data_IF_153887550760
#
_entry.id   IF_153887550760
#
_cell.length_a   1.000
_cell.length_b   1.000
_cell.length_c   1.000
_cell.angle_alpha   90.00
_cell.angle_beta   90.00
_cell.angle_gamma   90.00
#
_symmetry.space_group_name_H-M   'P 1'
#
loop_
_entity.id
_entity.type
_entity.pdbx_description
1 polymer ?
#
# COMPACT_ATOMS: atom_id res chain seq x y z
N UNK A 1 -20.01 -62.30 5.84
CA UNK A 1 -21.02 -61.39 6.64
C UNK A 1 -19.14 -60.45 6.99
N UNK A 2 -19.20 -59.36 6.60
CA UNK A 2 -19.80 -58.26 5.75
C UNK A 2 -18.25 -57.78 5.51
N UNK A 3 -18.08 -57.67 3.85
CA UNK A 3 -17.78 -57.27 3.26
C UNK A 3 -18.22 -55.91 2.33
N UNK A 4 -18.12 -54.70 3.21
CA UNK A 4 -19.26 -53.64 2.57
C UNK A 4 -18.78 -52.06 2.90
N UNK A 5 -17.42 -51.84 3.31
CA UNK A 5 -17.51 -50.26 3.93
C UNK A 5 -16.06 -49.73 3.59
N UNK A 6 -15.76 -50.46 2.62
CA UNK A 6 -14.15 -49.55 2.09
C UNK A 6 -14.52 -48.91 0.67
N UNK A 7 -15.88 -48.75 -0.14
CA UNK A 7 -15.63 -48.10 -1.06
C UNK A 7 -16.07 -46.73 -1.28
N UNK A 8 -16.80 -46.80 0.23
CA UNK A 8 -16.97 -44.88 0.50
C UNK A 8 -16.17 -43.96 0.55
N UNK A 9 -15.18 -44.59 1.05
CA UNK A 9 -13.93 -43.61 2.03
C UNK A 9 -12.68 -43.44 0.71
N UNK A 10 -12.57 -44.41 -0.22
CA UNK A 10 -11.51 -43.98 -1.58
C UNK A 10 -12.59 -42.72 -2.42
N UNK A 11 -14.03 -42.64 -2.26
CA UNK A 11 -14.16 -41.86 -3.86
C UNK A 11 -14.45 -40.20 -3.09
N UNK A 12 -14.19 -39.90 -1.64
CA UNK A 12 -14.01 -38.91 -0.96
C UNK A 12 -13.17 -38.19 -0.72
N UNK A 13 -11.66 -38.90 -0.63
CA UNK A 13 -10.50 -38.46 -0.99
C UNK A 13 -10.12 -37.47 -2.49
N UNK A 14 -10.79 -38.31 -3.48
CA UNK A 14 -10.67 -38.31 -4.67
C UNK A 14 -11.18 -36.81 -4.86
N UNK A 15 -12.48 -36.38 -4.34
CA UNK A 15 -13.19 -35.31 -4.74
C UNK A 15 -12.71 -34.30 -4.11
N UNK A 16 -12.33 -34.43 -2.64
CA UNK A 16 -11.46 -33.51 -2.03
C UNK A 16 -10.13 -33.06 -2.63
N UNK A 17 -9.02 -34.23 -3.19
CA UNK A 17 -8.33 -33.75 -3.40
C UNK A 17 -8.32 -32.91 -5.40
N UNK A 18 -9.28 -33.04 -6.17
CA UNK A 18 -9.77 -31.92 -6.93
C UNK A 18 -10.14 -30.91 -6.82
N UNK A 19 -10.57 -30.48 -5.87
CA UNK A 19 -11.46 -29.06 -5.43
C UNK A 19 -10.19 -28.29 -4.88
N UNK A 20 -9.11 -29.04 -3.98
CA UNK A 20 -7.78 -28.40 -3.47
C UNK A 20 -6.69 -28.11 -4.98
N UNK A 21 -7.06 -28.43 -5.82
CA UNK A 21 -6.22 -28.29 -6.67
C UNK A 21 -7.25 -27.43 -7.93
N UNK A 22 -8.41 -27.15 -7.75
CA UNK A 22 -8.66 -26.34 -8.45
C UNK A 22 -8.88 -25.09 -7.93
N UNK A 23 -8.86 -24.83 -6.48
CA UNK A 23 -8.65 -23.94 -5.96
C UNK A 23 -7.52 -22.96 -6.26
N UNK A 24 -6.38 -23.88 -5.74
CA UNK A 24 -4.76 -23.75 -6.17
C UNK A 24 -4.66 -22.92 -7.36
N UNK A 25 -5.17 -23.99 -8.43
CA UNK A 25 -5.11 -23.42 -10.18
C UNK A 25 -5.50 -21.85 -10.23
N UNK A 26 -6.79 -21.68 -9.47
CA UNK A 26 -7.23 -20.57 -9.47
C UNK A 26 -6.95 -19.44 -8.36
N UNK A 27 -6.20 -19.55 -7.67
CA UNK A 27 -5.51 -18.37 -7.10
C UNK A 27 -3.88 -18.13 -7.72
N UNK A 28 -3.85 -19.55 -8.08
CA UNK A 28 -2.17 -19.17 -8.57
C UNK A 28 -2.18 -17.89 -10.23
N UNK A 29 -3.68 -18.66 -10.75
CA UNK A 29 -4.15 -17.48 -12.02
C UNK A 29 -4.02 -15.97 -11.42
N UNK A 30 -5.18 -15.92 -10.18
CA UNK A 30 -5.10 -14.69 -9.77
C UNK A 30 -4.21 -13.83 -9.33
N UNK A 31 -3.03 -14.36 -8.72
CA UNK A 31 -1.74 -13.95 -8.20
C UNK A 31 -0.46 -13.55 -8.85
N UNK A 32 -1.03 -13.93 -10.19
CA UNK A 32 -0.22 -13.00 -11.60
C UNK A 32 -1.00 -11.93 -11.93
N UNK A 33 -2.37 -11.74 -12.20
CA UNK A 33 -3.08 -10.28 -11.93
C UNK A 33 -3.36 -9.05 -10.79
N UNK A 34 -2.82 -9.72 -9.71
CA UNK A 34 -2.76 -8.87 -8.29
C UNK A 34 -1.60 -8.66 -8.43
N UNK A 35 -0.68 -8.42 -9.05
CA UNK A 35 0.93 -8.14 -8.11
C UNK A 35 1.53 -6.90 -8.98
N UNK A 36 0.45 -6.03 -9.23
CA UNK A 36 1.12 -3.96 -8.92
C UNK A 36 -0.32 -4.01 -9.02
N UNK A 37 0.18 -2.83 -7.91
CA UNK A 37 -1.07 -1.12 -7.62
C UNK A 37 -0.58 -0.47 -8.62
N UNK A 38 -0.49 -1.41 -10.36
CA UNK A 38 -0.53 -0.28 -11.45
C UNK A 38 -2.04 -0.99 -12.24
N UNK A 39 -2.50 0.38 -12.38
CA UNK A 39 -3.95 0.45 -12.94
C UNK A 39 -3.96 -0.70 -14.00
N UNK A 40 -4.42 -1.63 -14.39
CA UNK A 40 -5.02 -2.47 -15.70
C UNK A 40 -5.91 -1.37 -16.34
N UNK A 41 -5.63 -0.80 -17.05
CA UNK A 41 -6.24 -0.06 -18.51
C UNK A 41 -6.84 -0.97 -19.36
N UNK A 42 -8.49 -0.40 -19.59
CA UNK A 42 -9.29 -0.96 -21.27
C UNK A 42 -8.85 0.40 -21.58
N UNK A 43 -8.73 0.40 -22.95
CA UNK A 43 -8.29 1.52 -24.03
C UNK A 43 -9.42 2.03 -25.08
N UNK A 44 -9.91 3.02 -24.81
CA UNK A 44 -10.74 3.44 -25.91
C UNK A 44 -10.01 4.66 -26.87
N UNK A 45 -9.89 4.37 -27.78
CA UNK A 45 -8.92 4.40 -28.91
C UNK A 45 -8.99 6.27 -29.66
N UNK A 46 -9.24 7.24 -28.30
CA UNK A 46 -9.02 8.50 -28.69
C UNK A 46 -8.19 9.21 -28.30
N UNK A 47 -6.72 9.71 -29.37
CA UNK A 47 -5.24 10.17 -28.65
C UNK A 47 -5.69 11.26 -28.98
N UNK A 48 -6.41 11.99 -27.63
CA UNK A 48 -6.30 13.58 -27.77
C UNK A 48 -4.74 14.10 -26.97
N UNK A 49 -4.20 14.28 -27.65
CA UNK A 49 -2.23 15.08 -27.18
C UNK A 49 -3.32 16.51 -26.57
N UNK A 50 -3.37 16.88 -25.25
CA UNK A 50 -3.51 17.87 -24.67
C UNK A 50 -5.12 17.49 -23.90
N UNK A 51 -5.79 16.55 -24.08
CA UNK A 51 -6.54 16.15 -23.16
C UNK A 51 -6.60 15.91 -21.40
N UNK A 52 -7.39 15.94 -20.94
CA UNK A 52 -7.87 15.31 -19.28
C UNK A 52 -8.18 13.80 -19.67
N UNK A 53 -7.93 12.95 -18.78
CA UNK A 53 -8.44 11.81 -18.42
C UNK A 53 -9.64 11.33 -17.99
N UNK A 54 -9.70 9.78 -17.20
CA UNK A 54 -10.85 9.43 -16.84
C UNK A 54 -10.11 8.45 -15.68
N UNK A 55 -10.32 8.58 -14.34
CA UNK A 55 -9.99 7.73 -13.42
C UNK A 55 -10.98 6.61 -12.82
N UNK A 56 -11.25 5.41 -13.41
CA UNK A 56 -12.16 4.64 -12.80
C UNK A 56 -11.67 3.35 -11.27
N UNK A 57 -12.36 4.09 -10.57
CA UNK A 57 -11.92 3.06 -9.38
C UNK A 57 -13.07 2.23 -9.18
N UNK A 58 -12.69 1.06 -8.89
CA UNK A 58 -13.46 -0.28 -8.41
C UNK A 58 -12.78 -0.47 -7.39
N UNK A 59 -13.92 -0.17 -6.10
CA UNK A 59 -13.89 -0.60 -4.62
C UNK A 59 -15.17 -1.61 -4.17
N UNK A 60 -14.69 -2.39 -3.92
CA UNK A 60 -15.64 -4.09 -3.71
C UNK A 60 -14.69 -4.44 -3.25
N UNK A 61 -15.70 -5.71 -2.22
CA UNK A 61 -14.98 -6.56 -1.28
C UNK A 61 -15.51 -8.00 -1.77
N UNK A 62 -15.07 -8.70 -1.86
CA UNK A 62 -15.73 -10.46 -2.66
C UNK A 62 -16.96 -9.87 -3.90
N UNK A 63 -17.18 -8.76 -4.53
CA UNK A 63 -17.70 -8.62 -5.29
C UNK A 63 -19.43 -8.02 -4.53
N UNK A 64 -19.28 -7.60 -3.72
CA UNK A 64 -19.94 -7.02 -2.78
C UNK A 64 -19.44 -5.44 -3.11
N UNK A 65 -20.70 -4.55 -2.97
CA UNK A 65 -20.18 -2.89 -3.06
C UNK A 65 -19.94 -2.46 -1.86
N UNK A 66 -19.41 -1.89 -1.57
CA UNK A 66 -19.02 -0.60 0.05
C UNK A 66 -19.09 1.04 -0.57
N UNK A 67 -20.68 0.60 -1.25
CA UNK A 67 -21.06 2.02 -2.01
C UNK A 67 -21.43 3.25 -0.30
N UNK A 68 -21.34 4.10 -0.54
CA UNK A 68 -21.64 5.53 0.35
C UNK A 68 -20.14 5.89 1.05
N UNK A 69 -18.91 5.24 0.93
CA UNK A 69 -17.65 6.20 1.08
C UNK A 69 -17.13 7.28 0.54
N UNK A 70 -16.37 7.52 0.76
CA UNK A 70 -15.63 9.02 0.17
C UNK A 70 -14.57 8.53 0.17
N UNK A 71 -13.97 8.84 -1.26
CA UNK A 71 -12.83 8.97 -2.18
C UNK A 71 -11.98 9.96 -2.60
N UNK A 72 -10.72 10.19 -2.28
CA UNK A 72 -10.11 11.33 -2.23
C UNK A 72 -8.80 10.63 -3.40
N UNK A 73 -8.91 11.96 -4.92
CA UNK A 73 -7.80 12.02 -5.52
C UNK A 73 -7.00 13.21 -4.87
N UNK A 74 -5.12 13.19 -4.56
CA UNK A 74 -4.61 14.17 -4.60
C UNK A 74 -3.54 13.48 -5.70
N UNK A 75 -3.31 14.80 -6.69
CA UNK A 75 -2.07 15.17 -7.58
C UNK A 75 -1.14 15.56 -7.14
N UNK A 76 -0.26 14.56 -6.93
CA UNK A 76 1.19 14.48 -6.23
C UNK A 76 2.16 14.72 -7.22
N UNK A 77 2.08 14.98 -8.67
CA UNK A 77 2.68 15.30 -9.71
C UNK A 77 2.45 15.16 -11.04
N UNK A 78 2.98 16.25 -11.57
CA UNK A 78 2.18 16.72 -12.75
C UNK A 78 3.34 16.01 -13.94
N UNK A 79 2.64 15.55 -15.11
CA UNK A 79 3.11 15.09 -16.32
C UNK A 79 3.55 15.68 -17.45
N UNK A 80 4.55 15.75 -17.88
CA UNK A 80 4.97 16.84 -19.13
C UNK A 80 5.03 16.00 -20.64
N UNK A 81 4.83 14.97 -20.58
CA UNK A 81 4.84 14.47 -21.93
C UNK A 81 5.87 13.12 -22.13
N UNK A 82 6.79 13.02 -21.13
CA UNK A 82 7.75 12.29 -20.83
C UNK A 82 8.45 11.95 -19.09
N UNK A 83 8.24 12.61 -18.39
CA UNK A 83 8.39 12.30 -16.77
C UNK A 83 7.07 12.76 -16.18
N UNK A 84 7.34 12.29 -14.89
CA UNK A 84 6.61 12.99 -13.45
C UNK A 84 7.32 14.14 -12.57
N UNK A 85 7.07 15.27 -12.77
CA UNK A 85 7.86 16.11 -11.97
C UNK A 85 6.62 16.46 -10.58
N UNK A 86 7.43 15.83 -9.38
CA UNK A 86 6.96 16.15 -8.36
C UNK A 86 6.16 17.96 -8.42
N UNK A 87 4.85 17.51 -7.34
CA UNK A 87 4.82 19.07 -7.22
C UNK A 87 4.96 19.54 -5.76
N UNK A 88 5.63 20.61 -5.93
CA UNK A 88 5.56 21.27 -4.33
C UNK A 88 5.19 21.49 -2.97
N UNK A 89 3.80 20.94 -3.25
CA UNK A 89 3.38 20.87 -2.11
C UNK A 89 3.36 19.56 -1.30
N UNK A 90 4.32 17.84 -2.11
CA UNK A 90 4.67 16.68 -1.67
C UNK A 90 6.40 16.73 -1.19
N UNK A 91 6.92 18.15 -1.86
CA UNK A 91 8.46 17.74 -1.66
C UNK A 91 8.61 17.34 -0.06
N UNK A 92 8.05 18.22 0.74
CA UNK A 92 8.45 17.75 2.41
C UNK A 92 8.28 16.14 3.23
N UNK A 93 7.37 15.49 1.69
CA UNK A 93 7.14 14.07 2.02
C UNK A 93 8.84 13.05 2.18
N UNK A 94 9.28 14.13 1.56
CA UNK A 94 10.82 13.16 1.60
C UNK A 94 10.40 11.68 0.97
N UNK A 95 9.91 11.04 0.44
CA UNK A 95 9.48 9.84 0.09
C UNK A 95 10.07 9.16 -1.18
N UNK A 96 10.76 7.68 -0.56
CA UNK A 96 11.50 7.11 -1.52
C UNK A 96 11.46 6.01 -0.91
N UNK A 97 11.92 4.39 -1.49
CA UNK A 97 12.45 3.29 -0.58
C UNK A 97 13.78 2.81 -1.73
N UNK A 98 14.85 3.82 -1.86
CA UNK A 98 15.82 3.90 -1.74
C UNK A 98 16.42 5.27 -2.24
N UNK A 99 17.85 5.20 -1.89
CA UNK A 99 18.92 6.60 -1.91
C UNK A 99 18.36 7.68 -2.90
N UNK A 100 17.80 6.98 -4.22
CA UNK A 100 17.25 8.03 -5.02
C UNK A 100 16.10 8.82 -4.91
N UNK A 101 15.14 8.03 -3.57
CA UNK A 101 14.21 9.08 -3.45
C UNK A 101 12.61 8.98 -4.47
N UNK A 102 12.58 9.75 -4.69
CA UNK A 102 11.20 10.27 -5.55
C UNK A 102 11.68 10.01 -7.07
N UNK A 103 12.79 10.42 -7.32
CA UNK A 103 13.71 10.25 -8.70
C UNK A 103 13.90 8.90 -9.29
N UNK A 104 14.14 7.89 -8.41
CA UNK A 104 14.88 6.56 -8.28
C UNK A 104 13.45 5.96 -8.18
N UNK A 105 12.39 6.25 -8.05
CA UNK A 105 11.13 5.79 -8.15
C UNK A 105 10.52 6.09 -9.67
N UNK A 106 10.63 7.34 -10.00
CA UNK A 106 10.06 7.59 -11.37
C UNK A 106 11.06 7.10 -12.12
N UNK A 107 12.27 6.61 -12.26
CA UNK A 107 13.01 6.10 -13.02
C UNK A 107 12.82 4.58 -13.24
N UNK A 108 12.62 3.96 -12.26
CA UNK A 108 12.23 2.71 -12.14
C UNK A 108 10.81 2.36 -12.21
N UNK A 109 9.65 3.24 -12.33
CA UNK A 109 8.33 3.35 -13.26
C UNK A 109 8.76 3.38 -14.82
N UNK A 110 9.30 4.28 -14.76
CA UNK A 110 9.95 4.77 -16.94
C UNK A 110 10.29 3.35 -17.18
N UNK A 111 11.37 2.68 -16.40
CA UNK A 111 12.26 1.44 -16.97
C UNK A 111 11.44 0.00 -16.64
N UNK A 112 9.71 -0.03 -16.19
CA UNK A 112 8.56 -0.78 -15.77
C UNK A 112 9.87 -1.99 -14.54
N UNK A 113 10.62 -1.52 -13.92
CA UNK A 113 11.32 -2.11 -12.49
C UNK A 113 10.68 -1.71 -11.54
N UNK A 114 9.74 -0.83 -11.30
CA UNK A 114 9.03 -0.08 -9.92
C UNK A 114 8.60 -1.63 -9.80
N UNK A 115 8.86 -1.98 -8.64
CA UNK A 115 7.63 -3.27 -8.38
C UNK A 115 6.32 -2.62 -7.01
N UNK A 116 5.26 -3.65 -7.12
CA UNK A 116 3.96 -3.10 -6.26
C UNK A 116 4.41 -2.60 -4.73
N UNK A 117 5.46 -3.20 -4.27
CA UNK A 117 5.69 -3.01 -2.77
C UNK A 117 6.37 -1.38 -2.84
N UNK A 118 7.20 -1.14 -3.83
CA UNK A 118 8.20 0.27 -3.98
C UNK A 118 6.93 1.55 -3.78
N UNK A 119 5.73 0.91 -4.89
CA UNK A 119 4.27 2.22 -5.26
C UNK A 119 3.33 2.08 -3.96
N UNK A 120 3.78 0.98 -3.09
CA UNK A 120 2.53 0.74 -2.08
C UNK A 120 2.97 1.34 -0.99
N UNK A 121 4.63 1.39 -0.67
CA UNK A 121 5.45 2.23 0.57
C UNK A 121 5.46 3.51 0.15
N UNK A 122 5.45 4.48 -1.17
CA UNK A 122 5.55 5.44 -1.48
C UNK A 122 3.44 5.81 -1.22
N UNK A 123 3.07 4.97 -1.61
CA UNK A 123 1.76 5.56 -1.08
C UNK A 123 1.15 5.64 0.44
N UNK A 124 1.78 4.82 0.70
CA UNK A 124 1.42 4.63 2.52
C UNK A 124 2.08 5.90 3.29
N UNK A 125 3.20 5.85 2.64
CA UNK A 125 4.05 7.56 3.15
C UNK A 125 2.84 8.59 2.64
N UNK A 126 2.72 9.29 1.66
CA UNK A 126 2.24 9.72 0.71
C UNK A 126 0.64 9.97 1.49
N UNK A 127 -0.18 8.93 2.13
CA UNK A 127 -1.48 8.80 2.71
C UNK A 127 -1.22 9.07 4.05
N UNK A 128 -0.41 9.15 5.12
CA UNK A 128 -0.34 9.95 6.34
C UNK A 128 0.36 10.96 6.01
N UNK A 129 0.76 11.57 5.44
CA UNK A 129 1.47 12.79 5.06
C UNK A 129 0.47 13.66 4.57
N UNK A 130 -0.52 13.57 3.53
CA UNK A 130 -1.77 14.15 3.41
C UNK A 130 -2.44 14.14 4.22
N UNK A 131 -3.10 13.58 5.06
CA UNK A 131 -3.76 13.54 6.41
C UNK A 131 -2.91 14.32 7.56
N UNK A 132 -1.96 14.37 7.69
CA UNK A 132 -0.76 14.95 8.64
C UNK A 132 -0.93 16.48 8.75
N UNK A 133 -0.70 16.98 7.58
CA UNK A 133 -0.80 17.87 6.81
C UNK A 133 -2.01 18.51 6.85
N UNK A 134 -2.87 18.14 6.63
CA UNK A 134 -4.28 18.54 5.80
C UNK A 134 -4.62 19.01 4.31
N UNK A 135 -3.27 18.29 3.43
CA UNK A 135 -3.92 19.11 1.84
C UNK A 135 -4.56 18.53 1.48
N UNK A 136 -5.41 19.72 0.48
CA UNK A 136 -6.55 19.62 0.11
C UNK A 136 -6.60 18.61 -0.99
N UNK A 137 -7.54 17.96 -1.05
CA UNK A 137 -7.44 16.91 -2.42
C UNK A 137 -8.18 17.62 -3.33
N UNK A 138 -7.31 17.05 -4.44
CA UNK A 138 -7.46 17.74 -5.95
C UNK A 138 -8.91 17.40 -6.76
N UNK A 139 -9.55 16.20 -6.64
CA UNK A 139 -10.61 15.93 -6.25
C UNK A 139 -11.36 14.81 -5.26
N UNK A 140 -12.53 14.96 -4.80
CA UNK A 140 -13.41 14.17 -4.11
C UNK A 140 -14.72 13.13 -4.77
N UNK A 141 -15.00 12.50 -4.96
CA UNK A 141 -16.31 12.01 -4.70
C UNK A 141 -16.28 10.74 -3.81
N UNK A 142 -18.08 9.98 -4.11
CA UNK A 142 -18.24 8.91 -3.64
C UNK A 142 -18.22 7.57 -3.98
N UNK A 143 -18.35 6.55 -3.76
CA UNK A 143 -18.56 5.08 -3.98
C UNK A 143 -19.70 4.81 -4.82
N UNK A 144 -20.42 4.46 -5.40
CA UNK A 144 -21.59 4.21 -6.29
C UNK A 144 -21.24 2.71 -6.57
N UNK A 145 -22.22 1.82 -6.29
CA UNK A 145 -22.30 0.56 -6.46
C UNK A 145 -20.48 -0.20 -6.83
N UNK A 146 -20.05 -0.70 -7.71
CA UNK A 146 -18.76 -1.05 -7.55
C UNK A 146 -17.41 -0.48 -7.89
N UNK A 147 -17.79 1.15 -7.48
CA UNK A 147 -16.70 2.07 -7.60
C UNK A 147 -17.13 3.20 -7.72
N UNK A 148 -16.11 4.28 -8.18
CA UNK A 148 -16.28 5.64 -8.85
C UNK A 148 -15.33 6.21 -10.19
N UNK A 149 -16.14 7.49 -10.10
CA UNK A 149 -15.33 7.70 -11.43
C UNK A 149 -15.01 9.29 -11.36
N UNK A 150 -13.82 9.74 -12.03
CA UNK A 150 -13.33 11.27 -11.88
C UNK A 150 -13.28 11.34 -13.17
N UNK A 151 -13.30 12.43 -13.77
CA UNK A 151 -13.67 12.96 -15.44
C UNK A 151 -12.92 14.56 -15.15
N UNK A 152 -12.40 14.08 -16.35
CA UNK A 152 -11.50 15.65 -16.57
C UNK A 152 -10.01 15.52 -15.51
N UNK A 153 -9.55 14.40 -15.45
CA UNK A 153 -8.44 14.18 -14.57
C UNK A 153 -7.26 14.74 -15.31
N UNK A 154 -6.36 15.76 -15.03
CA UNK A 154 -5.22 16.59 -15.88
C UNK A 154 -4.44 15.17 -16.05
N UNK A 155 -3.68 15.00 -17.05
CA UNK A 155 -2.20 14.05 -16.71
C UNK A 155 -1.20 14.49 -15.75
N UNK A 156 -0.92 13.50 -14.49
CA UNK A 156 -0.28 13.06 -13.38
C UNK A 156 0.07 11.83 -12.91
N UNK A 157 0.68 12.13 -11.96
CA UNK A 157 0.20 10.84 -10.38
C UNK A 157 0.01 11.32 -9.74
N UNK A 158 -1.26 10.19 -9.25
CA UNK A 158 -2.52 10.62 -8.26
C UNK A 158 -2.12 9.70 -6.86
N UNK A 159 -2.58 9.93 -6.01
CA UNK A 159 -2.87 9.58 -4.88
C UNK A 159 -4.24 9.08 -4.75
N UNK A 160 -4.77 7.86 -4.37
CA UNK A 160 -6.10 7.65 -4.06
C UNK A 160 -5.94 7.34 -2.77
N UNK A 161 -7.07 8.27 -2.11
CA UNK A 161 -7.33 7.95 -0.51
C UNK A 161 -8.43 7.32 -0.90
N UNK A 162 -8.74 6.32 0.29
CA UNK A 162 -10.36 5.90 0.69
C UNK A 162 -10.90 6.38 2.19
N UNK A 163 -12.08 6.51 2.23
CA UNK A 163 -12.65 6.65 3.52
C UNK A 163 -12.87 5.08 4.18
N UNK A 164 -12.88 5.11 5.38
CA UNK A 164 -13.39 3.39 6.16
C UNK A 164 -15.08 3.37 6.16
N UNK A 165 -15.44 2.36 5.38
CA UNK A 165 -16.73 1.76 4.91
C UNK A 165 -16.79 1.27 6.52
N UNK A 166 -17.92 1.41 7.25
CA UNK A 166 -18.46 0.86 8.43
C UNK A 166 -20.06 0.73 8.52
N UNK A 167 -20.77 -0.29 8.79
CA UNK A 167 -21.99 -0.76 8.54
C UNK A 167 -22.25 -1.63 9.37
N UNK A 168 -23.69 -2.30 9.81
CA UNK A 168 -23.95 -2.80 11.42
C UNK A 168 -23.34 -4.07 11.38
N UNK A 169 -22.37 -4.73 10.09
CA UNK A 169 -22.36 -6.27 10.00
C UNK A 169 -20.37 -6.21 10.17
N UNK A 170 -19.73 -5.15 9.04
CA UNK A 170 -18.73 -5.07 8.55
C UNK A 170 -18.17 -3.86 8.60
N UNK A 171 -16.62 -3.65 8.84
CA UNK A 171 -16.02 -2.85 8.71
C UNK A 171 -14.99 -2.77 7.95
N UNK A 172 -14.33 -1.82 6.61
CA UNK A 172 -13.59 -2.13 5.56
C UNK A 172 -12.45 -1.24 5.50
N UNK A 173 -11.44 -1.31 5.19
CA UNK A 173 -10.40 -0.47 5.11
C UNK A 173 -9.78 -0.40 3.50
N UNK A 174 -8.95 0.09 2.90
CA UNK A 174 -8.23 0.61 1.78
C UNK A 174 -7.03 0.86 1.48
N UNK A 175 -6.17 0.16 1.33
CA UNK A 175 -4.83 0.93 0.95
C UNK A 175 -4.97 1.55 0.49
N UNK A 176 -4.39 3.14 0.45
CA UNK A 176 -4.22 4.20 -0.55
C UNK A 176 -3.17 3.90 -1.74
N UNK A 177 -3.62 3.86 -2.98
CA UNK A 177 -2.67 3.69 -4.08
C UNK A 177 -2.54 4.91 -4.55
N UNK A 178 -1.44 3.94 -5.52
CA UNK A 178 -0.66 5.63 -6.97
C UNK A 178 -1.52 5.03 -8.21
N UNK A 179 -2.01 6.13 -8.73
CA UNK A 179 -2.26 5.98 -10.10
C UNK A 179 -1.97 6.98 -11.10
N UNK A 180 -1.07 6.52 -12.36
CA UNK A 180 -0.66 7.76 -13.29
C UNK A 180 -1.72 7.95 -14.31
N UNK A 181 -1.61 9.02 -15.30
CA UNK A 181 -2.62 9.23 -15.83
C UNK A 181 -2.09 10.34 -16.52
N UNK A 182 -1.16 9.42 -17.98
CA UNK A 182 -1.64 8.58 -18.40
C UNK A 182 -0.91 7.54 -17.69
N UNK A 183 -0.85 5.91 -18.11
CA UNK A 183 -1.10 4.85 -17.58
C UNK A 183 -0.20 4.43 -19.13
N UNK A 184 0.85 3.50 -18.87
CA UNK A 184 1.32 2.66 -20.19
C UNK A 184 0.79 1.14 -19.88
N UNK A 185 0.23 1.16 -21.06
CA UNK A 185 -0.53 -0.39 -21.52
C UNK A 185 0.03 -1.25 -22.73
N UNK A 186 1.04 -2.02 -22.39
CA UNK A 186 1.63 -2.76 -23.57
C UNK A 186 2.97 -1.69 -24.15
N UNK A 187 3.31 -1.01 -23.96
CA UNK A 187 3.63 0.19 -24.30
C UNK A 187 3.04 1.67 -24.82
N UNK A 188 1.38 1.24 -24.60
CA UNK A 188 0.44 2.69 -25.12
C UNK A 188 0.29 3.36 -24.02
N UNK A 189 0.32 4.44 -24.10
CA UNK A 189 -0.29 5.61 -23.48
C UNK A 189 -1.76 5.65 -23.79
N UNK A 190 -2.15 5.85 -22.01
CA UNK A 190 -3.89 5.60 -22.10
C UNK A 190 -4.27 6.45 -21.27
N UNK A 191 -4.88 7.62 -21.36
CA UNK A 191 -5.61 8.33 -20.53
C UNK A 191 -6.94 8.36 -19.35
N UNK A 192 -7.65 7.22 -19.76
CA UNK A 192 -9.05 6.60 -19.33
C UNK A 192 -7.99 5.06 -18.31
N UNK A 193 -8.37 5.27 -17.21
CA UNK A 193 -7.37 4.77 -16.39
C UNK A 193 -8.48 3.83 -15.23
N UNK A 194 -8.28 2.58 -15.06
CA UNK A 194 -9.21 1.76 -13.96
C UNK A 194 -8.22 1.29 -13.07
N UNK A 195 -8.55 1.44 -12.02
CA UNK A 195 -7.52 0.94 -10.84
C UNK A 195 -8.71 0.52 -9.84
N UNK A 196 -8.05 -0.47 -8.80
CA UNK A 196 -8.78 -1.57 -8.39
C UNK A 196 -7.98 -1.60 -7.16
N UNK A 197 -9.20 -1.22 -5.88
CA UNK A 197 -8.58 -1.31 -4.76
C UNK A 197 -8.04 -2.85 -4.27
N UNK A 198 -7.45 -2.56 -3.20
CA UNK A 198 -7.31 -3.76 -2.37
C UNK A 198 -7.88 -3.31 -0.62
N UNK A 199 -9.01 -3.67 -1.23
CA UNK A 199 -9.96 -3.99 0.46
C UNK A 199 -9.62 -5.05 1.49
N UNK A 200 -9.97 -4.99 2.58
CA UNK A 200 -10.09 -5.73 3.86
C UNK A 200 -11.57 -5.67 4.31
N UNK A 201 -12.32 -6.35 4.98
CA UNK A 201 -13.30 -6.55 5.68
C UNK A 201 -12.84 -7.26 6.43
N UNK A 202 -13.61 -6.94 7.96
CA UNK A 202 -13.63 -7.39 9.27
C UNK A 202 -14.85 -7.42 9.88
N UNK A 203 -15.41 -7.99 10.49
CA UNK A 203 -16.76 -8.24 11.16
C UNK A 203 -16.81 -6.56 12.17
N UNK A 204 -18.08 -5.96 12.13
CA UNK A 204 -17.95 -5.12 13.34
C UNK A 204 -18.23 -5.57 14.67
N UNK A 205 -17.30 -4.62 15.51
CA UNK A 205 -17.30 -5.59 16.97
C UNK A 205 -18.65 -4.77 17.48
N UNK A 206 -19.33 -6.00 18.28
CA UNK A 206 -20.15 -5.97 18.91
C UNK A 206 -20.35 -5.06 20.21
N UNK A 207 -19.23 -4.34 20.70
CA UNK A 207 -18.77 -3.58 21.84
C UNK A 207 -17.21 -3.30 21.21
N UNK A 208 -17.18 -1.63 21.84
CA UNK A 208 -15.80 -0.95 21.44
C UNK A 208 -14.57 -1.60 21.87
N UNK A 209 -14.03 -2.26 20.66
CA UNK A 209 -12.69 -3.32 20.60
C UNK A 209 -11.53 -1.95 20.73
N UNK A 210 -10.34 -2.65 21.63
CA UNK A 210 -9.38 -1.67 21.72
C UNK A 210 -8.09 -2.11 20.94
N UNK A 211 -7.63 -1.90 20.18
CA UNK A 211 -6.24 -2.03 19.23
C UNK A 211 -4.93 -1.54 19.80
N UNK A 212 -3.94 -1.48 19.11
CA UNK A 212 -2.45 -1.27 19.66
C UNK A 212 -2.08 -1.05 17.84
N UNK A 213 -1.04 0.10 17.94
CA UNK A 213 -0.27 0.19 16.71
C UNK A 213 0.82 -0.05 17.30
N UNK A 214 2.13 -0.68 16.49
CA UNK A 214 3.46 -0.76 16.69
C UNK A 214 4.44 -0.20 15.98
N UNK A 215 5.38 0.36 16.17
CA UNK A 215 6.30 1.19 15.49
C UNK A 215 7.21 0.87 15.38
N UNK A 216 8.37 0.82 14.35
CA UNK A 216 9.64 0.50 14.15
C UNK A 216 10.14 1.13 13.29
N UNK A 217 11.37 1.47 13.64
CA UNK A 217 12.49 2.52 12.61
C UNK A 217 13.55 1.65 12.05
N UNK A 218 13.47 1.90 10.84
CA UNK A 218 14.58 1.03 10.16
C UNK A 218 15.44 2.11 9.42
N UNK A 219 16.78 2.02 9.54
CA UNK A 219 18.05 2.54 8.97
C UNK A 219 18.42 1.87 7.64
N UNK A 220 18.73 2.91 6.72
CA UNK A 220 19.86 1.69 5.42
C UNK A 220 20.61 2.54 4.86
N UNK A 221 21.55 2.39 4.12
CA UNK A 221 22.61 3.00 3.45
C UNK A 221 23.31 4.01 4.30
N UNK A 222 23.68 3.95 5.53
CA UNK A 222 24.43 5.09 6.79
C UNK A 222 24.82 4.20 7.48
N UNK A 223 25.85 5.04 8.54
CA UNK A 223 26.69 4.43 9.64
C UNK A 223 25.84 4.51 10.68
N UNK A 224 25.55 4.04 11.92
CA UNK A 224 25.26 4.37 13.33
C UNK A 224 25.75 5.89 13.53
N UNK A 225 26.67 6.38 13.33
CA UNK A 225 27.59 7.68 13.63
C UNK A 225 26.87 8.91 13.11
N UNK A 226 26.10 8.43 11.95
CA UNK A 226 25.61 9.72 10.66
C UNK A 226 24.03 9.55 11.58
N UNK A 227 23.42 8.63 11.97
CA UNK A 227 22.14 8.87 13.05
C UNK A 227 21.69 9.76 13.48
N UNK A 228 20.77 10.38 13.32
CA UNK A 228 20.29 10.99 14.71
C UNK A 228 19.81 10.59 15.72
N UNK A 229 20.07 10.94 17.27
CA UNK A 229 20.18 10.99 18.32
C UNK A 229 18.43 10.48 18.81
N UNK A 230 17.88 10.77 17.64
CA UNK A 230 16.45 10.64 17.86
C UNK A 230 15.16 10.99 16.65
N UNK A 231 14.29 10.01 16.49
CA UNK A 231 13.42 11.53 15.89
C UNK A 231 12.18 11.34 16.34
N UNK A 232 11.09 11.69 15.79
CA UNK A 232 9.33 12.20 15.95
C UNK A 232 8.59 11.10 14.93
N UNK A 233 8.05 10.56 15.75
CA UNK A 233 6.77 10.25 15.27
C UNK A 233 5.02 10.42 15.43
N UNK A 234 4.43 10.39 14.62
CA UNK A 234 3.24 10.54 14.93
C UNK A 234 2.08 9.80 14.42
N UNK A 235 1.34 8.99 15.62
CA UNK A 235 -0.08 8.55 15.28
C UNK A 235 -1.18 9.49 14.80
N UNK A 236 -1.62 9.33 13.85
CA UNK A 236 -2.49 10.43 13.12
C UNK A 236 -3.69 9.09 13.83
N UNK A 237 -5.02 9.72 13.98
CA UNK A 237 -6.50 9.01 14.01
C UNK A 237 -7.39 10.13 13.35
N UNK A 238 -8.10 9.16 11.93
CA UNK A 238 -9.02 9.87 11.17
C UNK A 238 -8.79 11.22 10.84
N UNK A 239 -7.33 11.23 10.41
CA UNK A 239 -6.88 12.15 9.36
C UNK A 239 -6.30 13.00 10.50
N UNK A 240 -6.12 13.62 11.76
CA UNK A 240 -5.88 14.19 12.60
C UNK A 240 -4.65 13.79 13.37
N UNK A 241 -3.41 14.31 13.98
CA UNK A 241 -2.22 13.96 14.47
C UNK A 241 -3.10 13.57 16.23
N UNK A 242 -2.65 12.51 16.89
CA UNK A 242 -3.52 12.27 17.77
C UNK A 242 -2.51 12.18 18.99
N UNK A 243 -0.89 11.66 18.86
CA UNK A 243 0.10 11.48 19.45
C UNK A 243 1.30 11.83 18.86
N UNK A 244 2.19 11.77 19.86
CA UNK A 244 3.49 11.83 18.77
C UNK A 244 4.52 11.27 19.91
N UNK A 245 5.42 10.18 19.59
CA UNK A 245 6.43 9.98 20.00
C UNK A 245 7.71 9.92 19.99
N UNK A 246 8.62 9.44 20.72
CA UNK A 246 10.22 9.86 20.20
C UNK A 246 10.70 8.35 20.21
N UNK A 247 11.43 7.85 18.84
CA UNK A 247 12.40 6.39 18.82
C UNK A 247 13.79 6.73 18.83
N UNK A 248 14.49 6.49 19.85
CA UNK A 248 15.91 6.52 19.70
C UNK A 248 16.71 5.01 19.98
N UNK A 249 17.53 5.05 20.19
CA UNK A 249 18.40 3.49 20.44
C UNK A 249 18.19 3.56 22.15
N UNK A 250 17.84 4.40 22.85
CA UNK A 250 17.46 4.44 24.05
C UNK A 250 16.31 3.23 23.88
N UNK A 251 15.18 2.98 23.35
CA UNK A 251 13.87 2.38 22.51
C UNK A 251 14.04 1.44 21.74
N UNK A 252 15.39 1.32 21.72
CA UNK A 252 15.66 0.12 20.50
C UNK A 252 14.56 0.55 19.25
N UNK A 253 14.54 1.76 18.83
CA UNK A 253 13.74 2.42 17.74
C UNK A 253 12.09 1.48 17.27
N UNK A 254 11.79 1.94 18.71
CA UNK A 254 10.06 0.98 18.90
C UNK A 254 9.71 1.92 20.04
N UNK A 255 8.32 2.26 19.47
CA UNK A 255 7.47 2.67 20.08
C UNK A 255 5.67 1.40 20.07
N UNK A 256 5.12 1.55 21.00
CA UNK A 256 3.69 1.32 21.03
C UNK A 256 2.61 2.03 21.19
N UNK A 257 1.50 1.91 20.94
CA UNK A 257 0.19 2.57 21.08
C UNK A 257 -0.94 1.85 21.64
N UNK A 258 -1.31 1.39 23.12
CA UNK A 258 -2.35 0.47 23.09
C UNK A 258 -3.34 1.01 23.76
N UNK A 259 -4.55 0.23 23.50
CA UNK A 259 -5.57 0.76 24.57
C UNK A 259 -6.09 1.31 23.27
N UNK A 260 -6.21 2.11 21.62
CA UNK A 260 -6.44 2.46 20.67
C UNK A 260 -7.86 1.90 20.69
N UNK A 261 -8.97 3.27 20.36
CA UNK A 261 -10.22 2.53 19.74
C UNK A 261 -10.36 2.07 18.28
N UNK A 262 -10.11 0.48 18.27
CA UNK A 262 -10.29 0.04 16.90
C UNK A 262 -11.28 0.43 16.15
N UNK A 263 -12.14 1.35 16.13
CA UNK A 263 -12.98 1.71 15.15
C UNK A 263 -12.62 3.15 14.46
N UNK A 264 -11.68 2.90 15.08
CA UNK A 264 -10.62 4.59 14.07
C UNK A 264 -10.04 3.82 13.41
N UNK A 265 -9.57 5.26 12.09
CA UNK A 265 -8.30 4.67 11.28
C UNK A 265 -6.78 5.28 12.09
N UNK A 266 -6.00 4.30 11.98
CA UNK A 266 -4.92 4.59 12.71
C UNK A 266 -3.85 4.47 11.54
N UNK A 267 -3.11 5.87 11.51
CA UNK A 267 -2.07 5.84 10.77
C UNK A 267 -0.47 6.26 11.73
N UNK A 268 0.74 5.85 10.83
CA UNK A 268 1.89 6.43 11.53
C UNK A 268 2.80 7.03 10.30
N UNK A 269 3.08 8.19 10.58
CA UNK A 269 3.89 9.22 10.08
C UNK A 269 5.47 9.43 10.84
N UNK A 270 6.92 9.57 9.77
CA UNK A 270 7.73 10.46 10.63
C UNK A 270 7.36 11.78 10.46
N UNK A 271 7.43 12.66 11.88
CA UNK A 271 7.08 14.09 11.38
C UNK A 271 8.03 14.53 10.72
N UNK A 272 9.78 14.69 10.78
CA UNK A 272 10.55 15.18 10.00
C UNK A 272 11.57 14.70 9.36
N UNK A 273 11.92 14.39 8.55
CA UNK A 273 12.48 13.16 8.03
C UNK A 273 14.32 13.81 7.92
N UNK A 274 14.67 13.42 8.31
CA UNK A 274 16.30 14.37 8.59
C UNK A 274 16.34 14.20 7.56
N UNK A 275 17.64 15.44 7.32
CA UNK A 275 18.35 15.81 6.25
C UNK A 275 19.13 14.60 5.46
N UNK A 276 19.25 14.54 4.20
CA UNK A 276 19.83 13.08 3.70
C UNK A 276 19.11 11.97 3.63
N UNK A 277 18.19 12.21 4.07
CA UNK A 277 17.25 10.79 3.92
C UNK A 277 16.17 10.22 2.90
N UNK A 278 15.47 9.54 3.13
CA UNK A 278 14.12 9.35 2.66
C UNK A 278 13.16 8.58 2.96
N UNK A 279 12.23 8.30 3.45
CA UNK A 279 11.09 7.60 4.06
C UNK A 279 10.40 6.70 3.08
N UNK A 280 10.18 5.80 3.53
CA UNK A 280 9.48 4.47 3.18
C UNK A 280 8.58 3.99 4.29
N UNK A 281 7.14 4.36 4.42
CA UNK A 281 6.46 3.19 5.53
C UNK A 281 5.73 1.96 4.86
N UNK A 282 6.04 0.96 5.53
CA UNK A 282 5.58 -0.26 5.89
C UNK A 282 4.15 -0.47 6.61
N UNK A 283 2.98 -1.22 6.24
CA UNK A 283 1.90 -1.68 7.08
C UNK A 283 1.85 -2.95 6.86
N UNK A 284 1.79 -3.90 7.91
CA UNK A 284 1.28 -4.93 8.38
C UNK A 284 0.08 -5.10 9.35
N UNK A 285 -0.93 -4.73 8.71
CA UNK A 285 -2.07 -4.63 9.58
C UNK A 285 -1.85 -4.00 10.62
N UNK A 286 -1.30 -3.79 12.21
CA UNK A 286 -0.70 -3.10 13.62
C UNK A 286 0.10 -2.80 13.38
N UNK A 287 1.33 -3.64 12.92
CA UNK A 287 2.54 -3.45 13.15
C UNK A 287 3.32 -2.28 11.48
N UNK A 288 3.67 -1.26 12.31
CA UNK A 288 4.51 -0.49 11.02
C UNK A 288 6.25 0.00 11.33
N UNK A 289 6.59 -0.14 10.19
CA UNK A 289 7.82 0.01 9.66
C UNK A 289 7.87 0.98 8.91
N UNK A 290 8.55 2.00 9.52
CA UNK A 290 9.33 3.50 9.20
C UNK A 290 10.70 2.96 8.51
N UNK A 291 11.15 2.99 7.37
CA UNK A 291 12.39 2.72 7.08
C UNK A 291 13.27 4.29 6.16
N UNK A 292 14.00 4.67 7.07
CA UNK A 292 14.91 5.74 6.59
C UNK A 292 16.12 5.00 5.52
N UNK A 293 16.69 5.66 4.67
CA UNK A 293 17.43 4.95 3.38
C UNK A 293 18.09 6.67 3.40
N UNK A 294 19.52 6.97 3.35
CA UNK A 294 20.65 7.51 3.46
C UNK A 294 20.64 8.19 1.49
N UNK A 295 20.15 9.29 0.92
CA UNK A 295 20.16 9.46 -0.01
C UNK A 295 21.69 9.52 -0.43
N UNK A 296 22.72 9.54 0.30
CA UNK A 296 24.15 10.34 -0.16
C UNK A 296 25.23 9.32 0.74
N UNK A 297 25.65 7.83 0.10
CA UNK A 297 26.16 6.49 0.75
C UNK A 297 27.31 7.86 1.34
N UNK A 298 27.52 7.89 2.98
CA UNK A 298 28.58 8.20 3.90
C UNK A 298 29.86 7.48 3.26
N UNK A 299 30.51 8.84 2.87
CA UNK A 299 31.71 9.19 1.98
C UNK A 299 32.81 7.93 2.57
N UNK A 300 32.65 6.66 3.13
CA UNK A 300 33.91 5.81 3.10
C UNK A 300 34.94 6.04 2.28
N UNK A 301 35.92 6.89 2.84
CA UNK A 301 37.51 6.48 1.38
C UNK A 301 37.47 5.34 1.28
N UNK A 302 37.03 4.61 0.46
CA UNK A 302 37.77 3.26 -0.38
C UNK A 302 37.32 2.95 -1.31
N UNK A 303 37.54 2.75 -2.81
CA UNK A 303 37.06 2.30 -3.99
C UNK A 303 36.13 0.91 -3.39
N UNK A 304 35.15 0.96 -3.26
CA UNK A 304 34.62 -0.95 -3.09
C UNK A 304 33.50 -1.22 -4.54
N UNK A 305 33.51 -1.66 -4.76
CA UNK A 305 32.69 -1.82 -5.72
C UNK A 305 31.16 -2.62 -5.16
N UNK A 306 30.13 -2.04 -5.14
CA UNK A 306 28.54 -2.37 -4.80
C UNK A 306 28.28 -3.57 -5.40
N UNK A 307 28.66 -4.74 -5.10
CA UNK A 307 27.87 -5.58 -5.44
C UNK A 307 26.23 -5.69 -5.01
N UNK A 308 25.34 -5.38 -6.31
CA UNK A 308 24.39 -5.77 -5.82
C UNK A 308 23.82 -6.76 -6.15
N UNK A 309 23.43 -7.20 -5.14
CA UNK A 309 23.39 -8.94 -4.73
C UNK A 309 22.20 -8.72 -3.27
N UNK A 310 21.20 -9.26 -2.81
CA UNK A 310 20.29 -9.27 -1.95
C UNK A 310 18.90 -8.67 -1.94
N UNK A 311 18.17 -8.49 -2.66
CA UNK A 311 16.58 -8.53 -2.22
C UNK A 311 15.77 -9.41 -3.02
N UNK A 312 15.85 -10.42 -2.03
CA UNK A 312 15.10 -11.69 -2.67
C UNK A 312 14.91 -12.54 -1.00
N UNK A 313 14.16 -12.25 -0.04
CA UNK A 313 13.54 -13.03 1.17
C UNK A 313 12.83 -12.08 2.12
N UNK A 314 11.46 -11.74 1.98
CA UNK A 314 10.49 -11.59 2.52
C UNK A 314 9.42 -11.65 2.33
N UNK A 315 8.68 -12.10 1.14
CA UNK A 315 7.99 -12.50 0.22
C UNK A 315 7.08 -13.37 0.99
N UNK A 316 7.78 -14.43 1.56
CA UNK A 316 7.32 -15.93 1.69
C UNK A 316 6.84 -15.92 3.34
N UNK A 317 7.08 -15.06 4.18
CA UNK A 317 6.63 -14.87 5.63
C UNK A 317 5.31 -14.55 5.76
N UNK A 318 4.72 -13.86 5.21
CA UNK A 318 3.04 -13.35 5.14
C UNK A 318 2.22 -14.71 4.83
N UNK A 319 2.53 -15.96 3.59
CA UNK A 319 1.92 -16.41 3.27
C UNK A 319 1.69 -17.91 3.95
N UNK A 320 2.71 -17.59 5.05
CA UNK A 320 2.89 -18.93 5.98
C UNK A 320 2.04 -18.76 7.22
N UNK A 321 1.62 -17.55 7.69
CA UNK A 321 0.77 -17.37 8.73
C UNK A 321 -0.63 -17.23 8.70
N UNK A 322 -0.99 -16.59 6.98
CA UNK A 322 -2.99 -16.96 6.94
C UNK A 322 -2.96 -18.59 7.06
N UNK A 323 -1.93 -19.34 6.13
CA UNK A 323 -2.27 -21.02 6.71
C UNK A 323 -2.59 -21.27 7.92
N UNK A 324 -1.77 -20.53 8.68
CA UNK A 324 -1.75 -21.30 10.44
C UNK A 324 -2.80 -20.76 11.25
N UNK A 325 -3.68 -19.66 10.78
CA UNK A 325 -4.77 -19.28 11.49
C UNK A 325 -5.84 -20.14 11.01
N UNK A 326 -5.99 -20.29 10.07
CA UNK A 326 -7.00 -20.97 9.46
C UNK A 326 -6.86 -22.71 9.81
N UNK A 327 -5.71 -23.09 9.77
CA UNK A 327 -6.25 -24.61 10.74
C UNK A 327 -6.51 -24.51 11.97
N UNK A 328 -5.96 -23.68 12.64
CA UNK A 328 -6.73 -23.39 14.37
C UNK A 328 -7.98 -23.46 14.65
N UNK A 329 -8.98 -22.74 13.69
CA UNK A 329 -10.09 -22.78 13.37
C UNK A 329 -10.88 -23.75 13.15
N UNK A 330 -10.18 -24.68 12.64
CA UNK A 330 -11.02 -25.97 12.01
C UNK A 330 -11.21 -27.14 13.11
N UNK A 331 -10.90 -26.88 14.19
CA UNK A 331 -10.42 -27.97 15.33
C UNK A 331 -11.05 -27.81 16.86
N UNK A 332 -11.93 -26.91 16.55
CA UNK A 332 -12.52 -26.56 17.97
C UNK A 332 -14.52 -26.58 16.99
#
# INVERSE_FOLDING_TARGET
>A
MNNHDNGRVRGLFHAVAMIVAFVCAAACALAVALGAGVAVAHADETGRAGGTGIIELKYEYQGESLEGDGVSLYRVADWDGGAFTLRDGYADADFGTDARGWDGLMDDLKDGKASAEQFQAAANTLDAYVRAEGVEATQTGTIYGLGASFSGVDKGLYLVVYDRFEDAVKTCGSSASLVSVPSNENGRLVSDVKAYSKSSCEATPESPETTRVDVTKVWKGDTQQARPGSIQVQLIRDGEVYDTATLAAGNNWKHSWSGLDASHDWLVREKNVPEGYVVAVERDSTDVTITNTATKQAGTGSNVMVVAGLMVAVASAALAALAIVRTRRNRD
#
